data_IF_764710509774
#
_entry.id   IF_764710509774
#
_cell.length_a   1.000
_cell.length_b   1.000
_cell.length_c   1.000
_cell.angle_alpha   90.00
_cell.angle_beta   90.00
_cell.angle_gamma   90.00
#
_symmetry.space_group_name_H-M   'P 1'
#
loop_
_entity.id
_entity.type
_entity.pdbx_description
1 polymer ?
#
# COMPACT_ATOMS: atom_id res chain seq x y z
N UNK A 1 -7.68 -11.52 -5.59
CA UNK A 1 -8.14 -10.21 -4.55
C UNK A 1 -7.06 -9.01 -5.49
N UNK A 2 -7.37 -7.97 -6.45
CA UNK A 2 -6.65 -7.05 -6.71
C UNK A 2 -6.55 -5.85 -6.45
N UNK A 3 -5.66 -5.32 -6.64
CA UNK A 3 -4.44 -4.38 -5.86
C UNK A 3 -4.26 -3.23 -7.09
N UNK A 4 -4.91 -1.69 -7.25
CA UNK A 4 -4.37 -1.27 -8.23
C UNK A 4 -4.05 0.07 -7.52
N UNK A 5 -3.16 0.86 -7.96
CA UNK A 5 -2.15 1.85 -7.43
C UNK A 5 -2.18 2.41 -8.68
N UNK A 6 -2.67 4.39 -8.00
CA UNK A 6 -2.43 5.05 -9.69
C UNK A 6 -1.61 6.18 -8.73
N UNK A 7 -0.44 6.82 -9.38
CA UNK A 7 -0.17 8.26 -9.11
C UNK A 7 0.26 7.98 -7.54
N UNK A 8 0.70 7.32 -6.97
CA UNK A 8 0.95 6.99 -5.13
C UNK A 8 2.01 7.75 -4.60
N UNK A 9 1.76 8.94 -3.89
CA UNK A 9 3.08 9.76 -3.22
C UNK A 9 2.72 9.42 -2.16
N UNK A 10 3.96 9.21 -1.37
CA UNK A 10 4.29 9.71 -0.03
C UNK A 10 5.85 9.72 0.42
N UNK A 11 5.93 10.93 1.55
CA UNK A 11 6.53 11.59 1.94
C UNK A 11 6.48 11.78 3.54
N UNK A 12 8.03 11.50 3.97
CA UNK A 12 7.53 11.26 5.61
C UNK A 12 8.68 12.34 5.72
N UNK A 13 8.22 13.56 7.12
CA UNK A 13 8.65 14.55 7.47
C UNK A 13 9.16 14.19 8.90
N UNK A 14 10.29 14.07 8.76
CA UNK A 14 11.37 13.52 9.76
C UNK A 14 12.61 14.50 9.68
N UNK A 15 12.47 16.15 9.92
CA UNK A 15 13.13 16.87 10.24
C UNK A 15 13.16 17.50 8.52
N UNK A 16 14.05 16.86 7.94
CA UNK A 16 13.53 17.09 6.22
C UNK A 16 13.04 16.68 5.54
N UNK A 17 12.17 16.92 4.70
CA UNK A 17 11.00 16.16 3.50
C UNK A 17 11.75 15.10 2.81
N UNK A 18 11.30 13.67 3.31
CA UNK A 18 11.49 12.52 2.51
C UNK A 18 10.60 11.52 1.79
N UNK A 19 10.71 12.17 0.43
CA UNK A 19 9.63 11.76 -0.92
C UNK A 19 10.02 10.29 -1.49
N UNK A 20 9.16 8.91 -0.43
CA UNK A 20 9.74 8.04 -0.64
C UNK A 20 9.23 7.08 -1.51
N UNK A 21 7.98 7.73 -2.17
CA UNK A 21 7.84 7.00 -3.05
C UNK A 21 7.00 8.12 -4.24
N UNK A 22 7.13 7.82 -5.49
CA UNK A 22 7.09 9.32 -6.30
C UNK A 22 6.23 8.46 -7.60
N UNK A 23 4.85 8.66 -7.09
CA UNK A 23 3.51 8.48 -8.28
C UNK A 23 3.85 6.82 -9.07
N UNK A 24 3.85 6.24 -7.93
CA UNK A 24 3.71 4.79 -7.97
C UNK A 24 2.19 4.36 -8.90
N UNK A 25 2.81 3.80 -10.15
CA UNK A 25 1.41 3.40 -10.87
C UNK A 25 1.93 1.75 -10.96
N UNK A 26 0.87 1.09 -10.08
CA UNK A 26 1.10 -0.66 -9.98
C UNK A 26 0.00 -1.38 -9.94
N UNK A 27 -0.29 -2.37 -10.53
CA UNK A 27 -1.36 -3.81 -10.46
C UNK A 27 -0.89 -4.69 -10.24
N UNK A 28 -1.41 -5.16 -8.86
CA UNK A 28 -0.93 -6.11 -8.06
C UNK A 28 -2.03 -7.64 -7.89
N UNK A 29 -1.98 -8.70 -8.46
CA UNK A 29 -2.89 -9.82 -8.05
C UNK A 29 -1.89 -10.67 -7.28
N UNK A 30 -2.72 -11.64 -6.13
CA UNK A 30 -2.12 -12.21 -5.35
C UNK A 30 -0.53 -12.83 -5.39
N UNK A 31 -0.90 -13.66 -6.77
CA UNK A 31 0.64 -14.51 -7.32
C UNK A 31 1.99 -13.20 -7.09
N UNK A 32 1.75 -12.06 -7.58
CA UNK A 32 2.86 -10.91 -7.63
C UNK A 32 3.24 -10.05 -6.52
N UNK A 33 2.79 -10.35 -5.62
CA UNK A 33 2.82 -10.20 -4.26
C UNK A 33 4.12 -10.20 -3.67
N UNK A 34 4.49 -11.62 -3.85
CA UNK A 34 5.49 -12.69 -3.26
C UNK A 34 6.80 -11.93 -4.11
N UNK A 35 6.65 -10.66 -5.31
CA UNK A 35 7.55 -10.65 -5.81
C UNK A 35 8.16 -9.59 -5.28
N UNK A 36 7.14 -8.75 -5.28
CA UNK A 36 7.59 -7.69 -4.47
C UNK A 36 8.10 -7.53 -3.34
N UNK A 37 7.82 -8.69 -2.10
CA UNK A 37 8.11 -8.75 -0.87
C UNK A 37 9.65 -9.72 -1.26
N UNK A 38 9.76 -10.08 -2.07
CA UNK A 38 11.30 -10.55 -2.45
C UNK A 38 12.21 -9.60 -3.03
N UNK A 39 11.77 -8.26 -3.27
CA UNK A 39 12.63 -7.35 -3.72
C UNK A 39 13.22 -6.51 -2.79
N UNK A 40 14.41 -5.48 -2.85
CA UNK A 40 14.98 -4.85 -1.94
C UNK A 40 15.19 -3.69 -2.53
N UNK A 41 14.61 -2.41 -1.58
CA UNK A 41 14.65 -1.29 -1.70
C UNK A 41 14.20 -0.32 -0.69
N UNK A 42 14.23 1.09 -0.67
CA UNK A 42 14.08 1.75 0.62
C UNK A 42 12.33 2.13 0.47
N UNK A 43 11.74 2.16 -0.59
CA UNK A 43 10.38 2.58 -0.56
C UNK A 43 9.57 1.23 -0.27
N UNK A 44 10.31 0.06 -0.61
CA UNK A 44 9.28 -1.24 -0.47
C UNK A 44 8.70 -1.54 0.83
N UNK A 45 9.17 -1.29 1.85
CA UNK A 45 8.49 -1.22 3.15
C UNK A 45 7.56 -0.59 3.54
N UNK A 46 7.92 1.17 3.01
CA UNK A 46 6.74 2.14 2.80
C UNK A 46 5.41 1.69 2.11
N UNK A 47 5.77 0.72 0.40
CA UNK A 47 4.67 0.66 0.02
C UNK A 47 3.65 -0.96 0.55
N UNK A 48 4.59 -1.28 1.19
CA UNK A 48 4.12 -2.50 2.08
C UNK A 48 2.76 -2.61 3.22
N UNK A 49 3.03 -0.98 3.49
CA UNK A 49 2.95 -0.91 5.02
C UNK A 49 1.80 0.29 4.32
N UNK A 50 1.44 1.05 3.41
CA UNK A 50 0.43 1.12 2.77
C UNK A 50 -0.42 0.22 2.05
N UNK A 51 -0.17 -1.06 1.43
CA UNK A 51 -0.80 -2.12 1.03
C UNK A 51 -2.09 -2.61 2.09
N UNK A 52 -0.96 -2.79 2.91
CA UNK A 52 -1.65 -3.56 4.43
C UNK A 52 -2.33 -2.51 4.86
N UNK A 53 -2.62 -1.13 4.79
CA UNK A 53 -3.41 -0.06 5.45
C UNK A 53 -3.04 0.34 6.69
N UNK A 54 -2.05 -0.08 7.14
CA UNK A 54 -1.08 0.01 7.92
C UNK A 54 -0.31 1.40 8.02
N UNK A 55 -0.59 2.53 6.99
CA UNK A 55 -0.11 4.10 7.26
C UNK A 55 -0.77 4.35 5.81
N UNK A 56 -0.98 5.99 5.46
CA UNK A 56 -1.78 6.65 4.87
C UNK A 56 -0.87 6.77 3.54
N UNK A 57 -1.35 6.82 2.33
CA UNK A 57 -0.23 7.91 1.28
C UNK A 57 -0.82 9.25 1.04
N UNK A 58 -0.20 9.74 0.40
CA UNK A 58 -0.52 11.69 0.00
C UNK A 58 -1.28 11.96 -0.68
N UNK A 59 -0.89 11.69 -1.86
CA UNK A 59 -1.39 11.77 -3.13
C UNK A 59 -1.98 10.39 -3.95
N UNK A 60 -2.68 10.78 -4.82
CA UNK A 60 -3.06 8.75 -5.41
C UNK A 60 -4.15 8.42 -5.31
N UNK A 61 -4.06 6.99 -5.72
CA UNK A 61 -5.22 6.11 -5.89
C UNK A 61 -5.05 5.04 -5.53
N UNK A 62 -5.29 4.36 -4.48
CA UNK A 62 -5.63 2.65 -4.36
C UNK A 62 -6.41 2.34 -3.60
N UNK A 63 -7.26 1.32 -4.78
CA UNK A 63 -8.45 0.57 -4.85
C UNK A 63 -7.88 -0.74 -4.62
N UNK A 64 -8.66 -1.21 -3.51
CA UNK A 64 -8.73 -3.22 -3.61
C UNK A 64 -10.09 -3.52 -3.96
N UNK A 65 -10.04 -4.07 -5.24
CA UNK A 65 -11.14 -5.18 -5.70
C UNK A 65 -12.26 -3.90 -6.00
N UNK A 66 -11.87 -2.59 -6.49
CA UNK A 66 -12.78 -1.66 -7.08
C UNK A 66 -12.79 -0.59 -6.16
N UNK A 67 -12.31 -0.89 -4.56
CA UNK A 67 -12.98 -0.17 -3.28
C UNK A 67 -11.68 0.46 -3.04
N UNK A 68 -11.76 2.06 -2.79
CA UNK A 68 -11.25 3.06 -2.76
C UNK A 68 -10.59 2.90 -1.36
N UNK A 69 -9.37 2.67 -1.26
CA UNK A 69 -8.79 2.69 0.21
C UNK A 69 -8.34 4.33 0.54
N UNK A 70 -9.24 4.91 1.28
CA UNK A 70 -8.89 6.41 1.55
C UNK A 70 -10.00 6.84 2.49
N UNK A 71 -9.89 7.58 3.63
CA UNK A 71 -10.16 7.94 4.84
C UNK A 71 -11.62 7.31 4.99
N UNK A 72 -10.78 5.92 5.46
CA UNK A 72 -11.89 5.05 5.72
C UNK A 72 -12.02 5.27 7.53
N UNK A 73 -13.25 4.49 7.64
CA UNK A 73 -13.25 4.34 9.26
C UNK A 73 -12.61 3.68 9.91
N UNK A 74 -12.04 3.86 11.55
CA UNK A 74 -11.26 2.58 11.90
C UNK A 74 -11.73 1.33 11.93
N UNK A 75 -13.36 0.85 12.19
CA UNK A 75 -13.84 -0.11 12.38
C UNK A 75 -13.41 -0.94 10.43
N UNK A 76 -13.52 -0.21 9.27
CA UNK A 76 -13.90 -0.58 7.96
C UNK A 76 -12.25 -0.57 7.89
N UNK A 77 -11.52 0.18 8.64
CA UNK A 77 -9.75 -0.30 7.91
C UNK A 77 -9.16 -1.37 8.86
N UNK A 78 -9.90 -1.51 9.96
CA UNK A 78 -9.47 -2.90 11.07
C UNK A 78 -9.81 -4.26 9.57
N UNK A 79 -11.37 -4.19 9.42
CA UNK A 79 -11.22 -4.95 8.65
C UNK A 79 -10.92 -5.33 7.60
N UNK A 80 -10.26 -4.21 6.58
CA UNK A 80 -9.58 -4.72 5.97
C UNK A 80 -7.76 -4.87 5.33
N UNK A 81 -7.67 -4.28 6.99
CA UNK A 81 -6.26 -4.79 7.53
C UNK A 81 -6.05 -6.17 7.72
N UNK A 82 -6.89 -6.63 8.34
CA UNK A 82 -7.13 -8.14 8.79
C UNK A 82 -6.88 -8.96 7.46
N UNK A 83 -7.79 -8.56 6.45
CA UNK A 83 -7.56 -9.33 5.26
C UNK A 83 -6.49 -9.25 4.24
N UNK A 84 -5.63 -7.61 4.48
CA UNK A 84 -4.84 -8.02 3.69
C UNK A 84 -3.12 -8.73 4.05
N UNK A 85 -3.48 -8.44 5.79
CA UNK A 85 -2.22 -9.24 6.65
C UNK A 85 -2.29 -10.67 6.13
N UNK A 86 -3.41 -11.31 6.09
CA UNK A 86 -3.44 -12.10 5.10
C UNK A 86 -3.40 -12.85 4.05
N UNK A 87 -3.46 -12.09 3.21
CA UNK A 87 -2.59 -11.60 1.67
C UNK A 87 -1.46 -11.48 1.68
N UNK A 88 -0.54 -10.12 2.44
CA UNK A 88 0.36 -10.08 2.26
C UNK A 88 1.54 -11.64 2.61
N UNK A 89 1.02 -11.91 3.82
CA UNK A 89 2.04 -12.82 4.32
C UNK A 89 1.68 -14.14 4.50
N UNK A 90 0.54 -14.31 3.84
CA UNK A 90 0.49 -16.10 3.48
C UNK A 90 1.17 -16.10 2.33
N UNK A 91 2.38 -17.56 3.05
CA UNK A 91 3.33 -17.79 2.24
C UNK A 91 2.79 -18.93 1.14
#
# INVERSE_FOLDING_TARGET
MMIHLEGINKTYFNGAPLHVLKGIDLDIEKGEMVSIMGASGSGKSTLLNILGILDTYDTGTYTLNGQLIRNLSETRAAELRNRMIGFIFQS
#
